data_IF_273055965310
#
_entry.id   IF_273055965310
#
_cell.length_a   1.000
_cell.length_b   1.000
_cell.length_c   1.000
_cell.angle_alpha   90.00
_cell.angle_beta   90.00
_cell.angle_gamma   90.00
#
_symmetry.space_group_name_H-M   'P 1'
#
loop_
_entity.id
_entity.type
_entity.pdbx_description
1 polymer ?
#
# COMPACT_ATOMS: atom_id res chain seq x y z
N UNK A 1 2.59 -14.99 12.05
CA UNK A 1 2.44 -13.73 10.81
C UNK A 1 0.89 -12.95 11.52
N UNK A 2 1.39 -11.53 11.50
CA UNK A 2 -0.17 -10.63 11.89
C UNK A 2 -1.19 -11.08 10.69
N UNK A 3 -2.58 -10.79 10.48
CA UNK A 3 -3.34 -10.66 10.10
C UNK A 3 -3.42 -9.23 8.40
N UNK A 4 -3.94 -9.57 7.93
CA UNK A 4 -4.36 -8.01 6.90
C UNK A 4 -4.44 -6.46 7.71
N UNK A 5 -4.19 -5.50 7.41
CA UNK A 5 -4.77 -4.42 7.94
C UNK A 5 -6.11 -4.29 7.67
N UNK A 6 -7.36 -3.54 8.07
CA UNK A 6 -8.39 -2.91 8.38
C UNK A 6 -8.63 -1.61 7.75
N UNK A 7 -10.19 -1.53 7.26
CA UNK A 7 -10.12 -0.45 7.32
C UNK A 7 -9.49 0.59 6.22
N UNK A 8 -8.84 0.32 5.83
CA UNK A 8 -8.09 0.74 4.29
C UNK A 8 -9.19 1.35 3.90
N UNK A 9 -8.94 3.23 3.75
CA UNK A 9 -9.54 4.05 2.86
C UNK A 9 -8.42 4.87 1.71
N UNK A 10 -8.90 5.45 0.77
CA UNK A 10 -8.08 6.27 -0.23
C UNK A 10 -8.24 7.39 -0.04
N UNK A 11 -7.74 8.39 0.03
CA UNK A 11 -8.47 10.39 -0.50
C UNK A 11 -7.92 10.72 -1.69
N UNK A 12 -7.87 10.89 -2.94
CA UNK A 12 -7.22 11.69 -3.91
C UNK A 12 -7.81 12.64 -4.00
N UNK A 13 -6.12 13.38 -4.43
CA UNK A 13 -5.59 14.96 -4.40
C UNK A 13 -4.99 15.25 -5.73
N UNK A 14 -5.81 14.90 -7.10
CA UNK A 14 -5.11 15.34 -8.38
C UNK A 14 -4.22 13.80 -8.77
N UNK A 15 -2.97 14.36 -8.40
CA UNK A 15 -1.76 13.34 -8.33
C UNK A 15 -1.43 12.67 -7.32
N UNK A 16 -2.13 13.03 -6.12
CA UNK A 16 -1.55 12.29 -4.78
C UNK A 16 -2.48 11.64 -4.24
N UNK A 17 -2.32 10.75 -3.46
CA UNK A 17 -3.01 9.41 -2.98
C UNK A 17 -2.68 9.59 -1.49
N UNK A 18 -4.02 9.81 -0.55
CA UNK A 18 -4.11 9.93 1.22
C UNK A 18 -3.97 8.26 1.20
N UNK A 19 -3.13 7.54 1.91
CA UNK A 19 -3.91 6.36 1.89
C UNK A 19 -4.01 6.29 4.07
N UNK A 20 -5.05 5.95 4.27
CA UNK A 20 -5.05 5.68 5.82
C UNK A 20 -5.45 4.08 6.38
N UNK A 21 -5.07 3.91 7.23
CA UNK A 21 -5.87 1.78 7.68
C UNK A 21 -6.08 2.12 9.15
N UNK A 22 -6.60 0.90 9.66
CA UNK A 22 -6.55 0.36 10.71
C UNK A 22 -5.71 -1.20 11.44
N UNK A 23 -4.91 -1.19 12.50
CA UNK A 23 -4.16 -2.20 12.60
C UNK A 23 -4.98 -3.65 12.03
N UNK A 24 -4.55 -4.81 11.85
CA UNK A 24 -4.73 -5.96 11.85
C UNK A 24 -5.58 -6.34 13.39
N UNK A 25 -6.41 -7.25 13.21
CA UNK A 25 -6.89 -7.75 14.34
C UNK A 25 -6.26 -8.78 15.16
N UNK A 26 -5.45 -9.14 14.57
CA UNK A 26 -4.43 -10.77 14.77
C UNK A 26 -2.94 -9.95 14.42
N UNK A 27 -2.28 -9.61 15.54
CA UNK A 27 -0.84 -9.26 15.14
C UNK A 27 0.16 -10.70 15.62
N UNK A 28 -0.13 -11.80 15.69
CA UNK A 28 0.44 -12.88 16.05
C UNK A 28 1.01 -12.84 17.32
N UNK A 29 0.06 -12.12 18.72
CA UNK A 29 0.77 -11.86 19.95
C UNK A 29 2.39 -10.95 19.79
N UNK A 30 2.32 -10.54 18.85
CA UNK A 30 3.44 -9.35 18.75
C UNK A 30 2.90 -8.26 18.62
N UNK A 31 4.08 -7.47 18.99
CA UNK A 31 4.07 -5.67 19.05
C UNK A 31 4.99 -5.19 18.13
N UNK A 32 5.71 -5.55 17.26
CA UNK A 32 6.50 -4.99 16.03
C UNK A 32 5.87 -5.25 14.97
N UNK A 33 4.43 -5.16 14.67
CA UNK A 33 3.96 -4.82 13.74
C UNK A 33 4.34 -3.34 12.91
N UNK A 34 4.60 -3.55 11.71
CA UNK A 34 5.17 -2.48 10.18
C UNK A 34 4.24 -3.10 9.48
N UNK A 35 4.12 -2.16 8.49
CA UNK A 35 3.40 -1.67 7.33
C UNK A 35 4.16 -1.33 6.00
N UNK A 36 4.03 -1.89 4.70
CA UNK A 36 4.77 -2.04 3.95
C UNK A 36 3.79 -1.79 2.58
N UNK A 37 3.76 -0.53 2.00
CA UNK A 37 2.95 -0.60 0.80
C UNK A 37 3.75 -1.05 -0.55
N UNK A 38 2.91 -1.97 -1.43
CA UNK A 38 3.12 -2.40 -2.80
C UNK A 38 2.19 -1.60 -3.56
N UNK A 39 2.84 -1.06 -4.80
CA UNK A 39 2.05 -0.45 -5.72
C UNK A 39 2.03 -0.96 -7.38
N UNK A 40 1.21 -0.89 -7.88
CA UNK A 40 0.87 -1.43 -9.15
C UNK A 40 -0.06 -0.13 -10.31
N UNK A 41 0.02 -0.18 -11.05
CA UNK A 41 -0.62 -0.10 -12.48
C UNK A 41 -1.08 -0.87 -13.56
N UNK A 42 -2.17 -0.59 -14.24
CA UNK A 42 -2.30 -1.08 -15.55
C UNK A 42 -1.41 -0.49 -16.90
N UNK A 43 -0.50 -1.26 -17.38
CA UNK A 43 0.40 -0.40 -18.21
C UNK A 43 -0.87 -0.42 -19.74
N UNK A 44 -0.53 0.60 -19.87
CA UNK A 44 -1.16 1.15 -20.83
C UNK A 44 -1.48 0.43 -22.65
N UNK A 45 0.59 0.32 -22.48
CA UNK A 45 1.05 -0.34 -23.93
C UNK A 45 0.83 -2.22 -23.69
N UNK A 46 0.69 -2.82 -22.56
CA UNK A 46 0.65 -3.95 -22.27
C UNK A 46 -1.16 -5.06 -21.62
N UNK A 47 -1.12 -3.96 -21.01
CA UNK A 47 -2.39 -4.36 -20.58
C UNK A 47 -2.73 -5.12 -19.12
N UNK A 48 -0.79 -5.13 -18.40
CA UNK A 48 -0.77 -6.22 -17.89
C UNK A 48 -0.47 -4.75 -16.62
N UNK A 49 -0.22 -5.67 -15.38
CA UNK A 49 0.13 -5.24 -14.25
C UNK A 49 1.32 -4.95 -14.05
N UNK A 50 1.73 -3.46 -13.44
CA UNK A 50 3.30 -3.18 -13.55
C UNK A 50 3.47 -2.46 -12.11
N UNK A 51 4.73 -2.31 -12.02
CA UNK A 51 4.98 -1.90 -10.61
C UNK A 51 5.06 -0.20 -11.11
N UNK A 52 4.77 0.57 -9.82
CA UNK A 52 4.54 1.60 -10.06
C UNK A 52 6.14 2.45 -10.50
N UNK A 53 5.86 4.03 -11.04
CA UNK A 53 7.24 4.27 -11.48
C UNK A 53 7.98 4.62 -10.70
N UNK A 54 9.46 4.76 -10.76
CA UNK A 54 10.11 5.59 -9.93
C UNK A 54 10.11 6.79 -9.84
N UNK A 55 9.30 7.36 -10.07
CA UNK A 55 9.27 8.94 -10.02
C UNK A 55 8.31 9.03 -8.74
N UNK A 56 7.56 7.76 -8.60
CA UNK A 56 6.18 7.90 -7.04
C UNK A 56 6.77 8.17 -6.34
N UNK A 57 6.60 8.94 -5.05
CA UNK A 57 6.75 9.66 -3.87
C UNK A 57 5.91 8.65 -2.76
N UNK A 58 7.19 8.44 -1.83
CA UNK A 58 6.21 7.94 -0.58
C UNK A 58 6.64 8.83 0.76
N UNK A 59 5.61 9.18 1.56
CA UNK A 59 6.07 9.79 2.90
C UNK A 59 5.14 9.08 3.89
N UNK A 60 5.85 9.02 5.02
CA UNK A 60 7.11 9.30 5.07
C UNK A 60 8.62 7.90 4.49
N UNK A 61 7.78 6.77 4.15
CA UNK A 61 8.84 5.85 3.49
C UNK A 61 7.65 4.97 3.13
N UNK A 62 7.72 4.03 2.06
CA UNK A 62 7.21 2.80 1.38
C UNK A 62 6.63 1.60 2.17
N UNK A 63 8.04 1.45 3.06
CA UNK A 63 8.31 0.17 3.78
C UNK A 63 8.48 0.47 5.04
N UNK A 64 8.62 -0.39 6.50
CA UNK A 64 8.65 -0.53 7.51
C UNK A 64 7.70 0.44 8.42
N UNK A 65 6.84 1.16 8.14
CA UNK A 65 6.16 1.94 8.04
C UNK A 65 5.31 1.59 10.17
N UNK A 66 5.42 2.81 10.80
CA UNK A 66 4.70 2.21 12.41
C UNK A 66 3.32 2.79 12.25
N UNK A 67 3.30 4.24 11.55
CA UNK A 67 2.11 4.53 11.51
C UNK A 67 0.98 4.26 10.73
N UNK A 68 -0.40 4.75 10.67
CA UNK A 68 -0.96 3.59 9.67
C UNK A 68 -1.59 4.77 8.55
N UNK A 69 -0.96 5.59 8.53
CA UNK A 69 -1.13 6.12 7.43
C UNK A 69 0.44 6.67 6.41
N UNK A 70 0.17 6.98 5.04
CA UNK A 70 0.78 7.64 4.19
C UNK A 70 0.49 8.47 3.02
N UNK A 71 1.43 9.94 2.90
CA UNK A 71 1.30 10.05 1.52
C UNK A 71 1.84 9.38 0.24
N UNK A 72 1.11 9.21 -0.73
CA UNK A 72 1.71 8.86 -2.37
C UNK A 72 1.93 10.44 -3.49
N UNK A 73 2.59 10.37 -3.78
CA UNK A 73 3.04 11.75 -4.37
C UNK A 73 3.45 11.16 -5.63
N UNK A 74 3.07 12.22 -6.94
CA UNK A 74 3.60 12.23 -8.34
C UNK A 74 3.06 10.66 -9.21
N UNK A 75 2.04 10.86 -8.98
CA UNK A 75 1.38 9.78 -9.91
C UNK A 75 0.91 10.16 -11.05
N UNK A 76 0.64 9.47 -12.15
CA UNK A 76 0.44 9.98 -13.42
C UNK A 76 -1.02 10.17 -13.20
N UNK A 77 -1.58 11.09 -13.94
CA UNK A 77 -2.97 11.76 -13.95
C UNK A 77 -4.01 10.64 -15.05
N UNK A 78 -5.00 10.49 -14.17
CA UNK A 78 -5.88 9.61 -15.30
C UNK A 78 -5.67 8.27 -15.37
N UNK A 79 -4.88 7.74 -14.10
CA UNK A 79 -4.02 6.36 -14.21
C UNK A 79 -5.43 5.59 -13.13
N UNK A 80 -5.44 4.63 -13.55
CA UNK A 80 -5.90 3.40 -12.49
C UNK A 80 -4.53 2.59 -11.55
N UNK A 81 -4.28 2.52 -10.12
CA UNK A 81 -3.49 2.17 -9.36
C UNK A 81 -3.97 0.87 -8.64
N UNK A 82 -3.21 0.43 -8.14
CA UNK A 82 -3.55 -0.70 -6.89
C UNK A 82 -2.74 -0.54 -5.53
N UNK A 83 -3.03 -0.05 -4.50
CA UNK A 83 -2.28 -0.09 -3.54
C UNK A 83 -2.46 -1.52 -2.58
N UNK A 84 -1.33 -2.18 -2.17
CA UNK A 84 -1.91 -3.54 -1.06
C UNK A 84 -1.10 -2.78 0.08
N UNK A 85 -1.78 -3.01 1.17
CA UNK A 85 -1.17 -2.40 2.37
C UNK A 85 -1.33 -3.76 3.29
N UNK A 86 0.31 -3.97 3.30
CA UNK A 86 0.38 -5.32 4.46
C UNK A 86 1.19 -5.24 5.42
N UNK A 87 0.71 -6.05 6.88
CA UNK A 87 0.88 -5.98 7.67
C UNK A 87 2.15 -7.09 8.02
N UNK A 88 3.50 -6.67 8.43
CA UNK A 88 4.44 -7.63 8.53
C UNK A 88 5.19 -7.41 10.13
N UNK A 89 5.52 -8.50 10.77
CA UNK A 89 5.99 -8.87 11.96
C UNK A 89 7.48 -9.48 11.80
N UNK A 90 8.59 -9.76 13.03
CA UNK A 90 9.62 -10.38 12.89
C UNK A 90 9.18 -11.95 12.91
N UNK A 91 8.10 -11.90 12.94
CA UNK A 91 7.97 -14.04 12.00
C UNK A 91 7.37 -13.58 10.91
N UNK A 92 7.22 -12.98 10.18
CA UNK A 92 6.43 -12.75 8.85
C UNK A 92 7.63 -13.42 7.81
N UNK A 93 8.98 -14.05 7.79
CA UNK A 93 9.81 -14.14 7.09
C UNK A 93 10.32 -15.74 7.07
N UNK A 94 9.19 -16.28 8.41
CA UNK A 94 9.47 -17.76 8.91
C UNK A 94 8.23 -18.33 8.36
N UNK A 95 7.30 -17.45 8.04
CA UNK A 95 6.33 -18.21 7.54
C UNK A 95 6.10 -18.31 6.48
N UNK A 96 6.16 -19.16 5.46
CA UNK A 96 6.07 -19.40 3.76
C UNK A 96 4.67 -18.75 3.84
N UNK A 97 4.16 -18.43 2.49
CA UNK A 97 3.85 -17.50 1.57
C UNK A 97 3.07 -16.48 1.93
N UNK A 98 2.22 -16.71 2.27
CA UNK A 98 0.65 -15.78 3.01
C UNK A 98 0.71 -14.11 3.60
N UNK A 99 1.50 -13.78 2.26
CA UNK A 99 0.99 -12.24 2.43
C UNK A 99 -0.29 -11.93 2.91
N UNK A 100 -0.73 -10.88 4.37
CA UNK A 100 -1.69 -10.49 4.25
C UNK A 100 -1.41 -8.90 4.61
N UNK A 101 -2.44 -8.73 3.51
CA UNK A 101 -2.87 -7.40 2.78
C UNK A 101 -4.17 -6.95 2.76
N UNK A 102 -4.14 -5.70 2.17
CA UNK A 102 -5.94 -4.63 2.29
C UNK A 102 -5.66 -4.17 0.79
N UNK A 103 -6.47 -4.43 0.15
CA UNK A 103 -6.28 -3.70 -0.92
C UNK A 103 -7.09 -2.30 -1.67
N UNK A 104 -6.58 -1.03 -2.33
CA UNK A 104 -6.94 -0.10 -2.61
C UNK A 104 -7.10 -0.09 -4.17
N UNK A 105 -7.81 0.15 -4.75
CA UNK A 105 -8.08 0.71 -5.95
C UNK A 105 -8.63 2.41 -6.59
N UNK A 106 -7.57 2.82 -6.99
CA UNK A 106 -7.45 4.51 -6.85
C UNK A 106 -6.94 4.76 -8.51
N UNK A 107 -8.67 5.77 -8.56
CA UNK A 107 -8.09 6.43 -10.37
C UNK A 107 -7.69 7.85 -9.64
N UNK A 108 -6.49 8.44 -10.27
CA UNK A 108 -5.90 9.77 -10.02
C UNK A 108 -6.72 10.51 -10.99
N UNK A 109 -7.12 11.83 -10.88
CA UNK A 109 -7.66 12.83 -11.69
C UNK A 109 -6.64 14.22 -12.27
N UNK A 110 -6.98 14.76 -13.15
CA UNK A 110 -6.12 16.07 -13.10
C UNK A 110 -5.40 16.59 -12.72
N UNK A 111 -4.27 17.18 -13.06
CA UNK A 111 -3.88 17.89 -12.48
C UNK A 111 -4.44 19.68 -12.37
#
# INVERSE_FOLDING_TARGET
PPSAPRNAISNVNETSVFLEWSAPEETGGRKDVRYNIVCSKISTESGQYEPCGSHVRYLPQRTGLRNTSIMVMDLLAHTNYTFEVEAVNGVSELTAPLRQYVSLNVTTNQA
#
